data_IF_313052873284
#
_entry.id   IF_313052873284
#
_cell.length_a   1.000
_cell.length_b   1.000
_cell.length_c   1.000
_cell.angle_alpha   90.00
_cell.angle_beta   90.00
_cell.angle_gamma   90.00
#
_symmetry.space_group_name_H-M   'P 1'
#
loop_
_entity.id
_entity.type
_entity.pdbx_description
1 polymer ?
#
# COMPACT_ATOMS: atom_id res chain seq x y z
N UNK A 1 -26.99 53.76 61.46
CA UNK A 1 -25.68 53.25 61.02
C UNK A 1 -25.21 51.33 61.00
N UNK A 2 -25.65 50.87 62.13
CA UNK A 2 -25.36 49.57 61.77
C UNK A 2 -25.96 48.52 60.77
N UNK A 3 -27.06 48.85 60.38
CA UNK A 3 -27.53 47.59 59.17
C UNK A 3 -27.67 47.96 57.73
N UNK A 4 -26.83 49.52 57.51
CA UNK A 4 -26.23 49.64 56.03
C UNK A 4 -24.94 48.81 56.15
N UNK A 5 -24.10 49.05 56.93
CA UNK A 5 -22.86 48.25 56.41
C UNK A 5 -22.88 46.38 56.69
N UNK A 6 -23.94 46.08 57.11
CA UNK A 6 -24.17 44.79 57.32
C UNK A 6 -24.88 44.14 55.42
N UNK A 7 -25.27 45.41 55.08
CA UNK A 7 -26.30 44.66 53.36
C UNK A 7 -24.94 45.08 52.46
N UNK A 8 -23.72 45.76 52.80
CA UNK A 8 -22.50 46.41 51.90
C UNK A 8 -21.70 44.68 52.02
N UNK A 9 -21.71 44.25 53.32
CA UNK A 9 -21.07 42.46 53.45
C UNK A 9 -21.37 41.67 52.55
N UNK A 10 -22.67 41.59 52.63
CA UNK A 10 -23.14 40.45 52.03
C UNK A 10 -23.37 40.54 50.73
N UNK A 11 -23.88 41.61 49.83
CA UNK A 11 -23.84 41.85 48.82
C UNK A 11 -22.30 41.61 48.07
N UNK A 12 -20.93 41.87 48.72
CA UNK A 12 -19.53 41.68 48.61
C UNK A 12 -19.36 40.52 48.35
N UNK A 13 -20.30 39.92 49.40
CA UNK A 13 -19.55 38.09 49.37
C UNK A 13 -20.34 37.33 48.12
N UNK A 14 -21.40 38.20 47.67
CA UNK A 14 -21.78 37.45 45.90
C UNK A 14 -21.68 37.55 45.26
N UNK A 15 -20.49 38.34 44.94
CA UNK A 15 -20.01 38.51 43.76
C UNK A 15 -18.61 37.89 43.29
N UNK A 16 -18.12 37.19 44.45
CA UNK A 16 -16.66 36.23 44.76
C UNK A 16 -17.29 34.87 43.94
N UNK A 17 -18.84 34.20 44.10
CA UNK A 17 -18.66 32.73 43.43
C UNK A 17 -19.10 32.66 41.87
N UNK A 18 -18.98 33.64 41.46
CA UNK A 18 -19.10 33.66 39.73
C UNK A 18 -17.12 33.11 39.53
N UNK A 19 -17.18 32.31 39.96
CA UNK A 19 -15.83 31.42 39.37
C UNK A 19 -16.33 30.41 37.95
N UNK A 20 -16.39 31.09 36.89
CA UNK A 20 -16.53 30.19 35.51
C UNK A 20 -15.68 28.62 35.93
N UNK A 21 -16.37 27.85 35.98
CA UNK A 21 -16.14 26.36 35.67
C UNK A 21 -15.67 26.65 34.00
N UNK A 22 -14.67 27.24 33.75
CA UNK A 22 -14.54 26.62 32.44
C UNK A 22 -14.54 24.92 32.54
N UNK A 23 -15.24 24.27 31.57
CA UNK A 23 -14.95 22.96 31.07
C UNK A 23 -13.78 22.78 30.71
N UNK A 24 -13.04 22.15 32.16
CA UNK A 24 -11.62 21.97 31.46
C UNK A 24 -11.84 21.10 30.53
N UNK A 25 -11.44 21.08 29.15
CA UNK A 25 -11.52 20.16 28.16
C UNK A 25 -10.75 18.77 28.99
N UNK A 26 -11.02 17.98 29.30
CA UNK A 26 -10.60 16.18 29.13
C UNK A 26 -8.92 16.16 28.19
N UNK A 27 -8.23 16.41 28.71
CA UNK A 27 -7.26 16.37 28.08
C UNK A 27 -7.52 14.88 27.68
N UNK A 28 -7.79 14.55 27.08
CA UNK A 28 -7.88 13.23 25.78
C UNK A 28 -6.56 12.60 26.49
N UNK A 29 -5.99 11.69 27.00
CA UNK A 29 -5.02 11.04 27.25
C UNK A 29 -4.56 10.41 25.97
N UNK A 30 -3.55 11.26 25.38
CA UNK A 30 -3.51 11.26 23.70
C UNK A 30 -2.56 10.61 22.83
N UNK A 31 -2.78 9.37 23.21
CA UNK A 31 -2.37 8.65 22.24
C UNK A 31 -2.45 9.08 20.63
N UNK A 32 -1.59 9.10 19.57
CA UNK A 32 -1.49 9.66 18.36
C UNK A 32 -2.64 9.06 17.61
N UNK A 33 -3.09 9.55 17.16
CA UNK A 33 -4.27 9.01 15.89
C UNK A 33 -4.05 8.45 15.01
N UNK A 34 -4.91 7.14 15.31
CA UNK A 34 -4.46 6.07 14.36
C UNK A 34 -4.56 6.31 12.87
N UNK A 35 -3.88 5.64 11.60
CA UNK A 35 -4.52 5.74 9.94
C UNK A 35 -4.44 3.77 10.25
N UNK A 36 -5.17 3.45 9.45
CA UNK A 36 -4.98 1.95 8.69
C UNK A 36 -4.89 2.50 7.24
N UNK A 37 -4.08 1.10 6.92
CA UNK A 37 -3.46 0.92 5.49
C UNK A 37 -3.68 -0.21 4.96
N UNK A 38 -4.29 -0.52 4.21
CA UNK A 38 -4.13 -2.60 3.56
C UNK A 38 -2.42 -3.17 3.26
N UNK A 39 -1.49 -2.47 3.08
CA UNK A 39 -0.72 -2.92 3.00
C UNK A 39 0.58 -2.24 3.41
N UNK A 40 2.09 -3.52 3.60
CA UNK A 40 3.04 -2.29 3.66
C UNK A 40 4.03 -1.52 2.82
N UNK A 41 3.85 -1.62 1.90
CA UNK A 41 4.51 -0.48 0.94
C UNK A 41 3.28 0.96 1.17
N UNK A 42 2.17 0.48 1.36
CA UNK A 42 1.41 1.61 1.78
C UNK A 42 1.79 2.38 2.93
N UNK A 43 2.17 1.58 3.92
CA UNK A 43 2.77 1.78 5.46
C UNK A 43 4.32 2.77 5.56
N UNK A 44 4.70 2.53 4.66
CA UNK A 44 6.07 2.93 4.36
C UNK A 44 5.75 4.42 3.70
N UNK A 45 5.09 4.68 2.62
CA UNK A 45 4.62 6.02 2.14
C UNK A 45 3.85 6.66 2.93
N UNK A 46 2.99 6.30 3.87
CA UNK A 46 1.80 6.75 4.94
C UNK A 46 3.07 6.91 6.38
N UNK A 47 4.15 6.24 6.74
CA UNK A 47 4.76 6.88 7.84
C UNK A 47 6.01 7.82 7.16
N UNK A 48 6.25 7.67 6.13
CA UNK A 48 7.26 8.53 5.80
C UNK A 48 6.73 10.02 5.49
N UNK A 49 5.61 10.16 5.26
CA UNK A 49 4.90 11.58 4.94
C UNK A 49 4.34 11.87 6.52
N UNK A 50 4.36 11.49 7.16
CA UNK A 50 3.30 11.40 8.53
C UNK A 50 4.35 11.77 9.34
N UNK A 51 5.76 11.17 9.74
CA UNK A 51 6.51 11.85 10.33
C UNK A 51 6.46 11.20 12.11
N UNK A 52 5.35 10.35 12.14
CA UNK A 52 5.21 10.44 13.26
C UNK A 52 4.06 10.77 13.93
N UNK A 53 3.64 11.61 13.67
CA UNK A 53 2.40 12.27 14.14
C UNK A 53 0.89 11.09 14.45
N UNK A 54 1.26 9.97 13.31
CA UNK A 54 -0.15 9.14 13.51
C UNK A 54 0.84 8.43 13.63
N UNK A 55 0.12 7.32 14.16
CA UNK A 55 0.37 5.87 14.13
C UNK A 55 -0.32 4.70 12.86
N UNK A 56 0.42 3.96 12.32
CA UNK A 56 -0.08 3.78 10.93
C UNK A 56 -0.16 2.09 11.24
N UNK A 57 -1.09 1.48 10.93
CA UNK A 57 -1.67 -0.07 11.28
C UNK A 57 -1.75 -0.40 10.16
N UNK A 58 -0.79 -1.67 9.87
CA UNK A 58 -1.47 -2.26 8.11
C UNK A 58 -2.23 -3.35 8.45
N UNK A 59 -3.38 -3.67 7.63
CA UNK A 59 -4.55 -4.73 7.54
C UNK A 59 -3.51 -6.01 7.03
N UNK A 60 -2.98 -6.22 6.09
CA UNK A 60 -2.52 -7.19 6.14
C UNK A 60 -1.53 -7.64 5.85
N UNK A 61 -0.97 -8.62 7.20
CA UNK A 61 0.28 -9.16 8.06
C UNK A 61 0.92 -9.50 6.63
N UNK A 62 2.42 -9.30 7.01
CA UNK A 62 3.55 -9.53 6.21
C UNK A 62 3.24 -11.45 6.18
N UNK A 63 3.50 -11.67 4.55
CA UNK A 63 3.66 -13.19 4.28
C UNK A 63 1.99 -13.52 4.32
N UNK A 64 1.20 -12.99 4.72
CA UNK A 64 -0.76 -13.40 3.65
C UNK A 64 -0.81 -12.24 2.37
N UNK A 65 -1.52 -13.43 1.67
CA UNK A 65 -1.79 -12.90 0.18
C UNK A 65 -2.77 -11.73 0.85
N UNK A 66 -3.10 -10.41 -0.23
CA UNK A 66 -4.02 -9.37 -0.05
C UNK A 66 -4.73 -9.44 -0.77
N UNK A 67 -4.90 -10.66 -1.82
CA UNK A 67 -6.11 -11.33 -2.12
C UNK A 67 -7.00 -11.95 -1.97
N UNK A 68 -6.57 -12.72 -0.87
CA UNK A 68 -7.64 -14.19 -0.09
C UNK A 68 -7.58 -13.68 1.62
N UNK A 69 -7.13 -12.55 1.78
CA UNK A 69 -7.34 -11.97 3.24
C UNK A 69 -7.87 -11.87 3.79
N UNK A 70 -8.67 -12.74 4.96
CA UNK A 70 -9.73 -12.06 5.84
C UNK A 70 -9.06 -11.39 7.40
N UNK A 71 -9.92 -10.48 7.66
CA UNK A 71 -9.39 -9.69 9.10
C UNK A 71 -9.53 -10.62 10.23
N UNK A 72 -8.67 -10.71 11.44
CA UNK A 72 -9.53 -11.00 12.55
C UNK A 72 -10.40 -10.25 13.56
N UNK A 73 -10.89 -10.37 14.55
CA UNK A 73 -12.05 -9.92 15.49
C UNK A 73 -10.90 -8.69 15.92
N UNK A 74 -9.81 -8.96 16.28
CA UNK A 74 -9.18 -8.00 16.69
C UNK A 74 -8.90 -6.66 15.88
N UNK A 75 -8.21 -6.93 14.63
CA UNK A 75 -7.91 -5.89 13.55
C UNK A 75 -9.43 -5.33 13.06
N UNK A 76 -10.39 -5.98 13.12
CA UNK A 76 -11.91 -5.13 13.01
C UNK A 76 -11.79 -3.85 14.35
N UNK A 77 -11.60 -4.63 15.41
CA UNK A 77 -12.09 -3.34 16.62
C UNK A 77 -10.80 -2.28 16.32
N UNK A 78 -9.70 -2.86 16.14
CA UNK A 78 -8.51 -1.62 15.81
C UNK A 78 -8.88 -0.67 14.75
N UNK A 79 -9.29 -0.88 13.50
CA UNK A 79 -9.74 -0.23 13.19
C UNK A 79 -11.06 0.26 12.95
N UNK A 80 -11.94 0.09 14.10
CA UNK A 80 -12.96 1.29 14.24
C UNK A 80 -12.20 2.34 15.27
N UNK A 81 -10.99 2.16 15.78
CA UNK A 81 -11.02 3.60 16.42
C UNK A 81 -10.16 4.14 15.43
N UNK A 82 -9.79 3.73 14.30
CA UNK A 82 -8.96 4.61 13.30
C UNK A 82 -9.56 5.69 13.18
N UNK A 83 -8.57 6.39 12.73
CA UNK A 83 -9.27 8.23 12.17
C UNK A 83 -9.69 8.16 10.68
N UNK A 84 -8.27 7.59 9.87
CA UNK A 84 -8.85 7.20 8.40
C UNK A 84 -7.88 5.77 7.84
N UNK A 85 -8.80 5.45 6.45
CA UNK A 85 -8.40 4.27 5.80
C UNK A 85 -7.92 4.73 4.87
N UNK A 86 -6.14 3.93 4.31
CA UNK A 86 -5.88 4.50 3.18
C UNK A 86 -5.79 3.23 1.92
N UNK A 87 -6.41 3.46 1.25
CA UNK A 87 -6.74 1.81 0.38
C UNK A 87 -6.33 2.35 -1.55
N UNK A 88 -6.15 1.32 -1.99
CA UNK A 88 -5.73 1.39 -2.95
C UNK A 88 -6.55 0.89 -3.85
N UNK A 89 -7.76 0.54 -3.44
CA UNK A 89 -9.33 0.45 -4.18
C UNK A 89 -9.38 -0.80 -5.15
N UNK A 90 -7.95 -1.53 -5.11
CA UNK A 90 -8.63 -2.80 -6.69
C UNK A 90 -7.69 -3.74 -5.94
N UNK A 91 -7.71 -3.55 -4.69
CA UNK A 91 -7.28 -5.20 -4.16
C UNK A 91 -8.49 -6.24 -3.62
N UNK A 92 -7.98 -7.74 -3.88
CA UNK A 92 -9.11 -8.39 -3.59
C UNK A 92 -9.38 -8.11 -1.68
N UNK A 93 -8.48 -8.07 -0.97
CA UNK A 93 -9.45 -7.71 0.30
C UNK A 93 -10.03 -6.82 0.14
N UNK A 94 -9.83 -5.37 -0.07
CA UNK A 94 -10.58 -3.94 -0.41
C UNK A 94 -11.98 -4.14 -1.18
N UNK A 95 -11.86 -5.00 -1.96
CA UNK A 95 -12.99 -5.45 -2.57
C UNK A 95 -14.33 -6.27 -2.05
N UNK A 96 -13.66 -7.07 -1.43
CA UNK A 96 -14.25 -7.94 -0.42
C UNK A 96 -14.72 -7.43 1.03
N UNK A 97 -14.05 -6.61 1.45
CA UNK A 97 -14.53 -5.66 2.94
C UNK A 97 -14.72 -4.28 2.99
N UNK A 98 -14.59 -3.51 2.22
CA UNK A 98 -14.69 -2.84 2.37
C UNK A 98 -15.97 -1.98 2.86
N UNK A 99 -16.88 -2.38 2.58
CA UNK A 99 -18.35 -2.11 2.47
C UNK A 99 -18.39 -2.49 4.02
N UNK A 100 -17.94 -3.86 5.07
CA UNK A 100 -18.15 -4.23 5.87
C UNK A 100 -17.27 -3.08 6.98
N UNK A 101 -16.34 -2.98 6.30
CA UNK A 101 -15.26 -2.28 7.24
C UNK A 101 -15.73 -0.83 7.57
N UNK A 102 -16.60 0.10 6.27
CA UNK A 102 -16.93 1.38 6.55
C UNK A 102 -18.10 1.46 7.03
N UNK A 103 -19.20 0.46 6.96
CA UNK A 103 -20.80 0.24 8.14
C UNK A 103 -19.69 0.43 9.84
N UNK A 104 -18.91 -0.55 9.93
CA UNK A 104 -18.53 -0.98 11.27
C UNK A 104 -17.62 0.34 11.53
N UNK A 105 -17.40 1.04 11.34
CA UNK A 105 -16.23 2.19 11.67
C UNK A 105 -17.06 3.84 10.70
N UNK A 106 -18.17 4.05 11.02
CA UNK A 106 -18.85 5.29 10.22
C UNK A 106 -17.93 6.56 10.37
N UNK A 107 -17.12 6.94 11.61
CA UNK A 107 -16.43 8.00 11.93
C UNK A 107 -15.18 7.90 10.96
N UNK A 108 -14.64 6.91 10.52
CA UNK A 108 -13.32 6.73 9.90
C UNK A 108 -13.79 7.17 7.89
N UNK A 109 -12.55 8.05 8.28
CA UNK A 109 -12.55 8.29 6.44
C UNK A 109 -11.94 7.39 5.52
N UNK A 110 -12.28 7.30 4.48
CA UNK A 110 -11.76 6.85 3.66
C UNK A 110 -11.01 7.58 2.51
N UNK A 111 -9.75 7.05 2.37
CA UNK A 111 -8.99 7.78 1.11
C UNK A 111 -8.71 7.09 0.09
N UNK A 112 -8.78 7.20 -0.80
CA UNK A 112 -8.61 6.19 -2.44
C UNK A 112 -7.00 6.71 -2.85
N UNK A 113 -6.31 5.71 -2.76
CA UNK A 113 -4.59 6.53 -3.28
C UNK A 113 -4.12 6.26 -4.69
N UNK A 114 -4.99 5.64 -5.28
CA UNK A 114 -5.56 5.51 -6.92
C UNK A 114 -5.64 6.46 -7.75
N UNK A 115 -6.27 7.78 -7.01
CA UNK A 115 -6.78 9.09 -7.77
C UNK A 115 -5.77 9.46 -8.08
N UNK A 116 -5.92 9.69 -10.08
CA UNK A 116 -4.84 9.97 -11.22
C UNK A 116 -3.57 8.89 -11.53
N UNK A 117 -3.62 7.64 -11.00
CA UNK A 117 -2.71 6.25 -11.01
C UNK A 117 -3.12 6.25 -12.53
N UNK A 118 -2.38 6.11 -13.70
CA UNK A 118 -2.43 5.61 -14.96
C UNK A 118 -2.77 3.55 -14.92
N UNK A 119 -3.95 3.52 -14.96
CA UNK A 119 -4.28 1.96 -14.77
C UNK A 119 -4.39 1.04 -15.58
N UNK A 120 -3.45 0.14 -15.62
CA UNK A 120 -3.25 -1.11 -16.53
C UNK A 120 -4.78 -1.98 -16.17
N UNK A 121 -5.72 -1.74 -17.10
CA UNK A 121 -7.19 -2.37 -17.02
C UNK A 121 -6.81 -3.81 -18.22
N UNK A 122 -7.34 -4.68 -17.70
CA UNK A 122 -7.76 -5.72 -18.68
C UNK A 122 -8.49 -5.74 -19.34
N UNK A 123 -8.36 -5.01 -20.80
CA UNK A 123 -8.85 -5.13 -22.10
C UNK A 123 -9.99 -6.42 -21.60
N UNK A 124 -11.03 -6.50 -22.22
CA UNK A 124 -12.31 -7.39 -22.38
C UNK A 124 -12.01 -8.41 -23.50
N UNK A 125 -10.66 -9.13 -23.78
CA UNK A 125 -10.12 -10.17 -24.23
C UNK A 125 -10.65 -11.69 -23.86
N UNK A 126 -11.62 -12.17 -24.30
CA UNK A 126 -11.48 -13.42 -23.97
C UNK A 126 -10.07 -14.27 -24.53
N UNK A 127 -9.51 -13.91 -23.34
CA UNK A 127 -8.39 -14.99 -23.03
C UNK A 127 -8.88 -15.42 -21.86
N UNK A 128 -9.13 -16.63 -21.26
CA UNK A 128 -8.67 -17.62 -20.29
C UNK A 128 -7.85 -17.47 -19.32
N UNK A 129 -7.85 -16.23 -18.46
CA UNK A 129 -6.64 -15.77 -18.04
C UNK A 129 -7.45 -14.92 -17.07
N UNK A 130 -6.75 -14.62 -15.71
CA UNK A 130 -6.82 -13.70 -14.73
C UNK A 130 -7.59 -12.72 -14.82
N UNK A 131 -8.52 -12.76 -14.02
CA UNK A 131 -9.72 -11.34 -13.70
C UNK A 131 -9.91 -10.99 -12.14
N UNK A 132 -9.15 -10.07 -12.07
CA UNK A 132 -8.73 -8.93 -10.97
C UNK A 132 -10.07 -8.11 -10.51
N UNK A 133 -10.92 -8.64 -9.24
CA UNK A 133 -11.92 -8.12 -9.19
C UNK A 133 -12.30 -6.68 -10.09
N UNK A 134 -13.01 -6.59 -10.90
CA UNK A 134 -13.08 -5.01 -11.56
C UNK A 134 -12.14 -4.78 -12.80
N UNK A 135 -11.37 -5.83 -13.16
CA UNK A 135 -10.87 -5.58 -14.65
C UNK A 135 -9.33 -4.85 -14.36
N UNK A 136 -9.01 -4.39 -13.09
CA UNK A 136 -8.00 -3.24 -13.03
C UNK A 136 -7.09 -4.21 -12.22
N UNK A 137 -5.59 -4.26 -12.64
CA UNK A 137 -4.68 -4.40 -12.36
C UNK A 137 -4.07 -3.85 -10.75
N UNK A 138 -4.08 -4.61 -9.90
CA UNK A 138 -4.01 -3.91 -8.55
C UNK A 138 -2.85 -3.49 -8.01
N UNK A 139 -1.84 -3.79 -8.46
CA UNK A 139 -0.42 -3.85 -8.03
C UNK A 139 0.09 -2.69 -8.28
N UNK A 140 -0.43 -1.43 -7.75
CA UNK A 140 -0.07 0.13 -8.24
C UNK A 140 1.21 0.22 -7.97
N UNK A 141 1.63 -0.28 -6.54
CA UNK A 141 2.47 0.43 -5.73
C UNK A 141 4.16 -0.17 -6.18
N UNK A 142 3.52 -0.66 -7.07
CA UNK A 142 4.88 -1.63 -7.82
C UNK A 142 5.82 -1.09 -8.95
N UNK A 143 5.47 0.41 -8.81
CA UNK A 143 5.90 1.29 -9.93
C UNK A 143 6.64 2.72 -9.82
N UNK A 144 7.83 3.37 -9.56
CA UNK A 144 7.89 4.72 -9.09
C UNK A 144 7.19 5.56 -9.64
N UNK A 145 6.53 5.93 -10.66
CA UNK A 145 6.23 6.62 -11.15
C UNK A 145 4.52 6.50 -10.80
N UNK A 146 3.66 4.95 -10.38
CA UNK A 146 2.49 5.23 -9.32
C UNK A 146 2.49 5.67 -7.89
N UNK A 147 4.20 5.05 -7.51
CA UNK A 147 4.35 5.34 -6.07
C UNK A 147 4.64 7.03 -5.64
N UNK A 148 4.66 7.64 -6.61
CA UNK A 148 4.53 9.45 -6.76
C UNK A 148 2.97 9.88 -6.38
N UNK A 149 2.64 9.14 -7.23
CA UNK A 149 1.29 9.78 -7.35
C UNK A 149 0.51 8.98 -5.97
N UNK A 150 0.53 8.19 -5.94
CA UNK A 150 0.19 7.68 -4.56
C UNK A 150 1.14 7.73 -2.94
N UNK A 151 2.10 8.87 -3.40
CA UNK A 151 2.94 9.51 -2.15
C UNK A 151 2.04 11.11 -1.63
N UNK A 152 1.60 11.40 -3.10
CA UNK A 152 1.03 12.88 -3.28
C UNK A 152 -0.26 12.55 -2.41
N UNK A 153 -1.41 11.73 -3.15
CA UNK A 153 -2.32 11.46 -2.53
C UNK A 153 -2.43 10.70 -0.59
N UNK A 154 -1.28 10.22 -0.31
CA UNK A 154 -1.14 10.45 1.27
C UNK A 154 -1.25 11.57 1.45
N UNK A 155 -0.17 12.51 1.15
CA UNK A 155 0.06 13.72 1.63
C UNK A 155 -1.29 14.79 1.77
N UNK A 156 -1.71 14.27 0.38
CA UNK A 156 -3.30 15.21 0.60
C UNK A 156 -4.31 14.34 1.51
N UNK A 157 -4.27 13.74 1.75
CA UNK A 157 -5.36 12.52 2.50
C UNK A 157 -4.74 13.62 4.35
N UNK A 158 -3.69 13.50 4.53
CA UNK A 158 -3.21 13.88 5.69
C UNK A 158 -3.00 15.25 5.83
N UNK A 159 -2.69 15.98 5.41
CA UNK A 159 -3.24 17.52 5.18
C UNK A 159 -4.70 17.93 5.33
N UNK A 160 -5.61 16.94 5.29
CA UNK A 160 -7.01 16.87 5.57
C UNK A 160 -7.37 16.91 6.93
N UNK A 161 -6.66 15.58 7.34
CA UNK A 161 -6.97 15.22 8.60
C UNK A 161 -6.42 16.23 9.52
N UNK A 162 -4.83 16.94 9.02
CA UNK A 162 -4.39 17.45 10.12
C UNK A 162 -4.04 18.76 9.22
N UNK A 163 -4.64 19.66 9.08
CA UNK A 163 -4.13 21.20 8.72
C UNK A 163 -3.18 21.80 8.95
N UNK A 164 -3.29 21.57 10.49
CA UNK A 164 -2.12 22.50 11.00
C UNK A 164 -1.08 22.27 10.84
N UNK A 165 -0.29 20.97 10.26
CA UNK A 165 0.88 20.65 9.95
C UNK A 165 1.20 20.48 8.73
N UNK A 166 0.44 20.72 7.63
CA UNK A 166 0.26 20.50 5.79
C UNK A 166 1.85 21.16 5.34
N UNK A 167 2.96 22.16 6.53
CA UNK A 167 4.21 22.46 5.79
C UNK A 167 4.79 21.46 5.88
N UNK A 168 4.70 20.36 7.17
CA UNK A 168 5.69 19.56 7.37
C UNK A 168 5.48 18.17 6.83
N UNK A 169 3.86 17.77 5.98
CA UNK A 169 3.97 16.64 5.51
C UNK A 169 4.37 17.12 4.09
N UNK A 170 4.37 18.23 3.11
CA UNK A 170 4.70 19.01 2.19
C UNK A 170 6.42 18.41 2.02
N UNK A 171 6.98 18.94 2.99
CA UNK A 171 8.66 18.53 3.01
C UNK A 171 8.96 17.35 3.38
N UNK A 172 8.19 16.53 4.20
CA UNK A 172 8.29 14.79 4.06
C UNK A 172 8.11 14.38 2.40
N UNK A 173 6.96 14.70 1.85
CA UNK A 173 6.63 14.37 0.77
C UNK A 173 8.11 14.71 -0.06
N UNK A 174 8.22 15.82 -0.18
CA UNK A 174 9.42 16.22 -1.20
C UNK A 174 11.02 15.28 -1.02
N UNK A 175 11.36 15.31 0.32
CA UNK A 175 11.99 14.28 0.88
C UNK A 175 11.56 12.49 0.18
N UNK A 176 10.43 12.33 0.27
CA UNK A 176 10.20 11.07 0.00
C UNK A 176 9.95 11.01 -1.81
N UNK A 177 9.64 11.90 -2.70
CA UNK A 177 9.52 12.09 -3.95
C UNK A 177 11.31 11.81 -4.35
N UNK A 178 12.37 12.43 -3.20
CA UNK A 178 13.53 12.22 -3.75
C UNK A 178 13.82 11.12 -3.59
N UNK A 179 13.18 10.21 -2.67
CA UNK A 179 13.96 8.27 -2.93
C UNK A 179 13.31 7.71 -3.93
N UNK A 180 12.20 7.95 -4.56
CA UNK A 180 11.24 7.31 -5.48
C UNK A 180 12.32 7.47 -6.78
N UNK A 181 12.86 9.41 -6.77
CA UNK A 181 13.45 9.32 -7.63
C UNK A 181 14.40 8.74 -7.85
N UNK A 182 15.63 8.57 -6.88
CA UNK A 182 16.69 7.73 -6.78
C UNK A 182 16.27 6.13 -7.51
N UNK A 183 15.81 5.60 -6.89
CA UNK A 183 15.20 4.13 -7.22
C UNK A 183 14.84 4.42 -8.55
N UNK A 184 13.74 4.82 -9.13
CA UNK A 184 14.15 4.92 -10.58
C UNK A 184 14.84 4.65 -11.72
N UNK A 185 15.89 6.03 -10.95
CA UNK A 185 17.01 6.09 -11.78
C UNK A 185 18.30 5.15 -11.55
N UNK A 186 18.02 3.87 -10.18
CA UNK A 186 19.02 2.85 -9.69
C UNK A 186 18.53 1.74 -10.70
N UNK A 187 16.69 1.40 -10.86
CA UNK A 187 16.26 0.63 -11.97
C UNK A 187 16.69 0.38 -13.08
N UNK A 188 16.32 1.86 -13.61
CA UNK A 188 16.82 2.21 -15.28
C UNK A 188 18.30 1.83 -15.63
N UNK A 189 19.22 2.38 -14.57
CA UNK A 189 20.50 1.96 -14.48
C UNK A 189 20.72 0.48 -14.67
N UNK A 190 19.81 -0.32 -14.06
CA UNK A 190 20.02 -2.29 -13.95
C UNK A 190 19.78 -2.62 -15.07
N UNK A 191 18.75 -1.87 -15.24
CA UNK A 191 17.54 -2.47 -16.43
C UNK A 191 18.23 -1.92 -18.10
N UNK A 192 19.36 -1.45 -18.36
CA UNK A 192 20.17 -0.21 -19.22
C UNK A 192 20.19 -1.83 -20.54
N UNK A 193 21.27 -1.06 -21.36
CA UNK A 193 21.47 -2.44 -22.52
C UNK A 193 22.12 -3.91 -22.19
N UNK A 194 21.72 -4.96 -22.22
CA UNK A 194 21.98 -6.17 -22.46
C UNK A 194 21.01 -6.89 -20.91
N UNK A 195 20.22 -5.88 -20.05
CA UNK A 195 19.32 -6.83 -19.38
C UNK A 195 18.58 -7.88 -20.61
N UNK A 196 17.90 -9.19 -19.86
CA UNK A 196 16.91 -9.69 -20.38
C UNK A 196 15.40 -8.90 -20.03
N UNK A 197 14.85 -9.06 -21.21
CA UNK A 197 13.53 -8.28 -21.84
C UNK A 197 12.11 -9.27 -20.98
N UNK A 198 12.39 -10.30 -21.15
CA UNK A 198 10.96 -10.95 -20.23
C UNK A 198 11.37 -11.75 -19.42
N UNK A 199 10.67 -11.61 -18.15
CA UNK A 199 10.57 -12.65 -16.93
C UNK A 199 9.03 -13.69 -16.78
N UNK A 200 9.51 -14.60 -15.80
CA UNK A 200 8.36 -15.51 -15.65
C UNK A 200 8.56 -15.14 -14.17
N UNK A 201 7.07 -14.46 -13.94
CA UNK A 201 6.67 -14.70 -11.89
C UNK A 201 5.73 -15.34 -11.67
N UNK A 202 5.23 -15.72 -10.82
CA UNK A 202 3.98 -16.93 -10.01
C UNK A 202 3.07 -16.06 -10.20
N UNK A 203 2.75 -15.21 -9.92
CA UNK A 203 1.68 -14.15 -9.34
C UNK A 203 1.89 -12.60 -10.01
N UNK A 204 0.93 -12.13 -11.02
CA UNK A 204 1.23 -10.81 -11.78
C UNK A 204 1.76 -9.71 -10.98
N UNK A 205 2.53 -9.85 -9.82
CA UNK A 205 2.15 -8.59 -9.23
C UNK A 205 3.23 -7.34 -10.00
N UNK A 206 4.20 -7.32 -10.67
CA UNK A 206 5.12 -6.73 -11.30
C UNK A 206 4.40 -5.83 -12.87
N UNK A 207 3.18 -6.11 -13.20
CA UNK A 207 2.67 -5.55 -14.35
C UNK A 207 3.36 -4.18 -14.31
N UNK A 208 2.93 -3.35 -13.56
CA UNK A 208 3.51 -1.77 -14.35
C UNK A 208 5.08 -1.33 -13.85
N UNK A 209 5.68 -2.18 -13.00
CA UNK A 209 7.23 -2.49 -13.44
C UNK A 209 7.19 -2.51 -14.34
N UNK A 210 6.74 -3.76 -15.10
CA UNK A 210 7.59 -4.26 -16.70
C UNK A 210 6.85 -3.28 -17.57
N UNK A 211 5.59 -2.36 -17.30
CA UNK A 211 5.42 -1.31 -17.98
C UNK A 211 6.56 -0.25 -18.08
N UNK A 212 6.70 0.18 -17.16
CA UNK A 212 7.09 1.52 -17.06
C UNK A 212 9.16 1.35 -17.36
N UNK A 213 9.21 0.11 -17.78
CA UNK A 213 10.72 -0.39 -17.99
C UNK A 213 10.59 -0.86 -19.12
N UNK A 214 9.77 -1.50 -19.71
CA UNK A 214 9.23 -2.02 -21.49
C UNK A 214 10.12 -3.44 -21.00
N UNK A 215 9.42 -4.31 -20.41
CA UNK A 215 9.49 -5.29 -19.86
C UNK A 215 8.59 -5.93 -20.28
N UNK A 216 8.71 -7.42 -20.60
CA UNK A 216 7.48 -8.42 -20.73
C UNK A 216 7.43 -9.50 -19.91
N UNK A 217 6.57 -9.21 -18.86
CA UNK A 217 6.20 -10.35 -17.88
C UNK A 217 5.35 -11.78 -18.16
N UNK A 218 5.42 -12.46 -18.28
CA UNK A 218 4.93 -13.53 -18.30
C UNK A 218 4.31 -14.12 -16.79
N UNK A 219 3.10 -14.89 -16.77
CA UNK A 219 2.53 -15.50 -15.77
C UNK A 219 2.87 -16.72 -15.63
N UNK A 220 3.17 -17.58 -14.66
CA UNK A 220 2.97 -19.38 -13.94
C UNK A 220 1.49 -19.57 -13.88
N UNK A 221 0.88 -18.39 -12.84
CA UNK A 221 -0.21 -18.85 -12.35
C UNK A 221 -1.72 -18.47 -13.66
N UNK A 222 -2.40 -19.70 -13.21
CA UNK A 222 -3.85 -19.39 -14.54
C UNK A 222 -5.18 -18.92 -14.30
N UNK A 223 -5.16 -17.52 -13.89
CA UNK A 223 -7.06 -17.05 -13.20
C UNK A 223 -6.78 -17.27 -11.82
N UNK A 224 -5.91 -16.97 -11.39
CA UNK A 224 -5.72 -16.79 -9.75
C UNK A 224 -5.73 -18.89 -9.22
N UNK A 225 -4.67 -19.46 -10.13
CA UNK A 225 -5.38 -20.56 -10.02
C UNK A 225 -3.57 -21.57 -10.25
N UNK A 226 -3.87 -22.50 -9.44
CA UNK A 226 -2.30 -23.49 -9.91
C UNK A 226 -2.43 -23.77 -11.27
N UNK A 227 -1.54 -23.43 -12.14
CA UNK A 227 -1.36 -23.86 -13.45
C UNK A 227 -1.51 -25.53 -14.04
N UNK A 228 -2.57 -25.51 -15.38
CA UNK A 228 -2.35 -27.18 -15.81
C UNK A 228 -1.31 -27.22 -16.28
N UNK A 229 -1.54 -28.42 -16.70
CA UNK A 229 -0.32 -29.20 -16.63
C UNK A 229 0.22 -28.81 -18.44
N UNK A 230 -1.65 -28.50 -19.23
CA UNK A 230 -0.85 -27.58 -20.88
C UNK A 230 -1.02 -26.62 -20.94
N UNK A 231 -1.11 -25.44 -19.85
CA UNK A 231 -0.59 -24.27 -19.75
C UNK A 231 1.13 -24.15 -19.45
N UNK A 232 1.18 -25.23 -18.81
CA UNK A 232 3.20 -25.53 -18.25
C UNK A 232 3.83 -25.54 -19.34
N UNK A 233 3.27 -26.36 -20.74
CA UNK A 233 3.52 -26.91 -21.62
C UNK A 233 4.44 -25.50 -22.76
N UNK A 234 2.79 -24.90 -22.36
CA UNK A 234 2.66 -23.57 -23.60
C UNK A 234 3.95 -22.70 -23.05
N UNK A 235 3.82 -22.48 -21.48
CA UNK A 235 4.31 -21.27 -20.69
C UNK A 235 5.72 -21.60 -21.28
N UNK A 236 6.44 -22.92 -21.12
CA UNK A 236 7.85 -22.79 -21.14
C UNK A 236 8.08 -22.66 -22.18
N UNK A 237 7.30 -23.15 -23.41
CA UNK A 237 7.70 -22.47 -24.76
C UNK A 237 7.94 -20.77 -25.01
N UNK A 238 6.73 -20.16 -24.24
CA UNK A 238 6.62 -18.82 -24.84
C UNK A 238 8.13 -18.32 -24.16
N UNK A 239 8.23 -18.95 -22.58
CA UNK A 239 9.43 -18.25 -22.14
C UNK A 239 10.94 -18.85 -22.96
N UNK A 240 10.68 -19.85 -23.56
CA UNK A 240 12.67 -20.53 -24.55
C UNK A 240 12.18 -18.95 -25.72
N UNK A 241 10.94 -18.58 -26.43
CA UNK A 241 11.00 -17.72 -27.27
C UNK A 241 11.24 -16.49 -26.86
N UNK A 242 10.94 -16.10 -25.89
CA UNK A 242 10.87 -15.24 -25.35
C UNK A 242 12.81 -14.31 -24.64
N UNK A 243 13.31 -15.36 -24.71
CA UNK A 243 14.73 -15.26 -23.97
C UNK A 243 14.36 -15.39 -22.33
N UNK A 244 13.15 -15.88 -21.42
CA UNK A 244 13.52 -15.97 -20.36
C UNK A 244 14.59 -16.19 -19.66
N UNK A 245 15.39 -16.06 -18.63
CA UNK A 245 16.27 -16.50 -17.53
C UNK A 245 16.03 -16.47 -16.29
N UNK A 246 15.08 -16.10 -15.56
CA UNK A 246 14.98 -15.47 -14.44
C UNK A 246 13.31 -15.66 -14.16
N UNK A 247 13.14 -16.32 -13.40
CA UNK A 247 11.55 -17.00 -12.49
C UNK A 247 11.61 -16.50 -11.17
N UNK A 248 10.80 -15.81 -11.08
CA UNK A 248 10.45 -15.02 -9.33
C UNK A 248 9.24 -15.78 -8.60
N UNK A 249 9.24 -15.93 -7.53
CA UNK A 249 8.70 -15.99 -7.12
C UNK A 249 8.39 -15.32 -5.86
N UNK A 250 6.67 -15.35 -5.30
CA UNK A 250 6.44 -14.48 -4.09
C UNK A 250 7.01 -15.13 -3.03
N UNK A 251 6.94 -14.83 -1.82
CA UNK A 251 6.86 -15.75 -0.69
C UNK A 251 5.96 -16.50 -0.13
N UNK A 252 4.70 -15.98 -0.09
CA UNK A 252 3.17 -16.11 0.09
C UNK A 252 2.70 -17.28 -0.85
N UNK A 253 3.30 -18.40 -1.81
CA UNK A 253 3.03 -18.85 -2.72
C UNK A 253 3.98 -20.11 -2.98
N UNK A 254 3.01 -21.27 -3.20
CA UNK A 254 4.10 -22.89 -3.43
C UNK A 254 4.95 -22.50 -4.59
N UNK A 255 6.67 -22.81 -4.14
CA UNK A 255 7.08 -22.86 -4.67
C UNK A 255 7.75 -23.82 -6.48
N UNK A 256 6.87 -24.95 -6.05
CA UNK A 256 7.13 -26.31 -6.72
C UNK A 256 7.02 -26.32 -8.04
N UNK A 257 5.38 -25.73 -8.34
CA UNK A 257 5.33 -25.21 -10.04
C UNK A 257 6.26 -24.46 -10.68
N UNK A 258 7.35 -23.17 -9.94
CA UNK A 258 8.03 -22.16 -10.53
C UNK A 258 9.47 -22.90 -10.40
N UNK A 259 9.91 -23.58 -9.36
CA UNK A 259 10.96 -24.65 -9.43
C UNK A 259 11.25 -25.62 -10.68
N UNK A 260 9.90 -26.30 -11.13
CA UNK A 260 10.25 -27.02 -11.97
C UNK A 260 9.99 -26.57 -13.23
N UNK A 261 9.66 -25.61 -13.95
CA UNK A 261 9.66 -24.43 -15.06
C UNK A 261 11.50 -23.91 -15.07
N UNK A 262 11.43 -23.03 -14.18
CA UNK A 262 12.72 -23.13 -14.34
C UNK A 262 13.59 -24.20 -14.27
N UNK A 263 13.96 -25.47 -13.94
CA UNK A 263 14.91 -26.10 -14.53
C UNK A 263 14.50 -26.57 -15.49
N UNK A 264 12.88 -26.57 -16.08
CA UNK A 264 12.95 -26.86 -17.66
C UNK A 264 13.75 -25.51 -18.96
N UNK A 265 13.95 -24.36 -18.14
CA UNK A 265 14.45 -23.43 -19.04
C UNK A 265 15.51 -22.82 -18.55
N UNK A 266 16.40 -23.97 -17.61
CA UNK A 266 17.60 -23.91 -17.07
C UNK A 266 18.08 -21.56 -17.00
N UNK A 267 16.47 -21.51 -16.18
CA UNK A 267 16.06 -20.18 -15.82
C UNK A 267 16.57 -20.39 -14.28
N UNK A 268 16.95 -18.85 -13.53
CA UNK A 268 17.54 -18.75 -12.30
C UNK A 268 15.77 -18.50 -11.38
N UNK A 269 16.21 -19.31 -10.59
CA UNK A 269 14.85 -19.06 -9.52
C UNK A 269 14.95 -17.95 -8.64
N UNK A 270 14.04 -17.01 -8.09
CA UNK A 270 14.57 -15.97 -7.02
C UNK A 270 12.92 -15.94 -6.35
N UNK A 271 13.29 -15.60 -4.95
CA UNK A 271 11.86 -15.21 -4.09
C UNK A 271 12.32 -13.76 -4.02
N UNK A 272 11.03 -13.27 -4.16
CA UNK A 272 10.92 -11.67 -3.98
C UNK A 272 9.76 -11.74 -3.46
N UNK A 273 9.37 -10.24 -2.53
CA UNK A 273 8.33 -9.65 -1.64
C UNK A 273 7.88 -8.68 -1.73
N UNK A 274 7.11 -8.33 -3.40
CA UNK A 274 6.44 -7.41 -3.92
C UNK A 274 5.84 -6.44 -2.36
N UNK A 275 4.92 -7.15 -1.42
CA UNK A 275 4.29 -6.47 -0.33
C UNK A 275 5.37 -5.88 0.93
N UNK A 276 7.01 -5.86 0.58
CA UNK A 276 7.91 -5.87 1.34
C UNK A 276 7.61 -3.85 1.73
N UNK A 277 7.50 -3.53 3.32
CA UNK A 277 8.27 -2.61 3.80
C UNK A 277 8.81 -1.29 3.00
N UNK A 278 10.32 -1.82 2.94
CA UNK A 278 11.05 -1.28 2.61
C UNK A 278 10.96 -1.20 1.05
N UNK A 279 9.94 -0.52 0.39
CA UNK A 279 9.73 -0.61 -1.20
C UNK A 279 10.65 -0.56 -2.05
N UNK A 280 11.79 0.69 -1.84
CA UNK A 280 12.37 0.86 -2.46
C UNK A 280 13.60 0.17 -2.60
N UNK A 281 14.12 -0.76 -1.41
CA UNK A 281 14.88 -1.42 -1.73
C UNK A 281 14.41 -2.89 -2.68
N UNK A 282 13.11 -2.74 -2.31
CA UNK A 282 12.68 -4.34 -3.09
C UNK A 282 12.75 -3.79 -4.32
N UNK A 283 12.31 -3.08 -5.08
CA UNK A 283 12.16 -3.07 -6.40
C UNK A 283 13.84 -2.78 -6.70
N UNK A 284 14.77 -2.18 -6.26
CA UNK A 284 16.08 -2.37 -6.42
C UNK A 284 16.75 -3.88 -6.73
N UNK A 285 16.18 -4.27 -5.82
CA UNK A 285 16.58 -5.75 -5.50
C UNK A 285 16.09 -6.73 -6.85
N UNK A 286 14.79 -6.68 -7.38
CA UNK A 286 14.20 -6.77 -8.09
C UNK A 286 15.01 -7.09 -9.69
N UNK A 287 15.01 -5.40 -9.54
CA UNK A 287 16.04 -4.94 -11.03
C UNK A 287 17.52 -5.63 -11.22
N UNK A 288 18.44 -5.72 -10.13
CA UNK A 288 19.65 -6.14 -10.11
C UNK A 288 19.31 -7.94 -10.35
N UNK A 289 18.33 -8.17 -9.80
CA UNK A 289 18.29 -9.92 -10.21
C UNK A 289 17.93 -10.40 -11.67
N UNK A 290 16.81 -9.17 -12.07
CA UNK A 290 16.76 -9.23 -13.57
C UNK A 290 18.11 -9.04 -14.36
N UNK A 291 18.70 -8.16 -14.16
CA UNK A 291 19.95 -7.52 -14.57
C UNK A 291 21.37 -8.76 -14.43
N UNK A 292 21.31 -9.25 -13.59
CA UNK A 292 22.39 -10.48 -13.70
C UNK A 292 22.29 -12.08 -14.13
N UNK A 293 23.16 -12.01 -15.12
CA UNK A 293 23.09 -12.94 -16.04
C UNK A 293 23.53 -14.20 -15.39
#
# INVERSE_FOLDING_TARGET
>A
MKHVLTHCFLLALLLLTGASCRPGGAEAKGGKPTLTVTLEPVRYFAEAIAGGRFEVNCMVPAGSSPETYDPTPRQLMELAASRAYLRIGYIGFEQAWMDRLEANAPQMQVFDLSEGVPLIREADHEHEGHRHAGGVEPHLWNSPSNARIIARNVCAALCRLDSLHRGEYAARLDSLEGVITRTDSLVRRLLSEGAPRAFLIYHPALSYFARDYGLTQLCLEEGGKEPSPAHLQTLIRTCREQGVRTVFVQREFDSRNAELVARELAARLVTINPLNYHWDEELVETARQLATD
#
